data_IF_184393061182
#
_entry.id   IF_184393061182
#
_cell.length_a   1.000
_cell.length_b   1.000
_cell.length_c   1.000
_cell.angle_alpha   90.00
_cell.angle_beta   90.00
_cell.angle_gamma   90.00
#
_symmetry.space_group_name_H-M   'P 1'
#
loop_
_entity.id
_entity.type
_entity.pdbx_description
1 polymer ?
#
# COMPACT_ATOMS: atom_id res chain seq x y z
N UNK A 1 9.48 17.72 -20.03
CA UNK A 1 9.05 18.41 -18.37
C UNK A 1 8.76 16.93 -17.75
N UNK A 2 7.55 17.09 -17.96
CA UNK A 2 6.74 15.23 -17.37
C UNK A 2 7.80 14.25 -16.77
N UNK A 3 8.12 13.24 -18.12
CA UNK A 3 9.30 12.10 -17.91
C UNK A 3 10.34 12.49 -16.37
N UNK A 4 10.93 13.62 -16.61
CA UNK A 4 11.80 13.99 -15.58
C UNK A 4 11.16 14.07 -13.92
N UNK A 5 10.14 14.30 -14.14
CA UNK A 5 9.48 14.20 -12.67
C UNK A 5 8.76 12.95 -12.11
N UNK A 6 7.76 12.49 -13.34
CA UNK A 6 7.75 11.05 -13.26
C UNK A 6 8.59 9.96 -12.58
N UNK A 7 10.18 10.09 -13.02
CA UNK A 7 11.33 9.35 -13.24
C UNK A 7 11.81 9.56 -11.79
N UNK A 8 11.64 11.18 -11.20
CA UNK A 8 11.52 11.55 -9.92
C UNK A 8 10.83 11.05 -8.90
N UNK A 9 9.58 10.41 -8.98
CA UNK A 9 8.37 10.10 -8.28
C UNK A 9 8.39 8.29 -8.19
N UNK A 10 9.11 7.80 -9.32
CA UNK A 10 9.98 6.10 -9.56
C UNK A 10 11.25 6.05 -8.77
N UNK A 11 11.85 7.17 -8.65
CA UNK A 11 12.61 7.06 -7.66
C UNK A 11 12.66 6.58 -6.22
N UNK A 12 11.64 7.49 -6.00
CA UNK A 12 11.22 8.15 -4.66
C UNK A 12 10.80 6.36 -4.06
N UNK A 13 9.72 6.44 -5.21
CA UNK A 13 8.80 4.90 -4.64
C UNK A 13 9.74 3.69 -4.45
N UNK A 14 10.48 3.12 -5.23
CA UNK A 14 11.61 1.62 -5.68
C UNK A 14 12.59 2.39 -4.41
N UNK A 15 12.82 3.61 -3.73
CA UNK A 15 13.51 3.49 -2.66
C UNK A 15 12.47 2.87 -1.26
N UNK A 16 11.41 3.52 -0.99
CA UNK A 16 10.51 2.69 -0.63
C UNK A 16 10.31 1.32 -0.59
N UNK A 17 10.25 1.07 -1.94
CA UNK A 17 9.68 -0.54 -2.10
C UNK A 17 10.79 -1.40 -1.28
N UNK A 18 12.29 -1.04 -1.63
CA UNK A 18 13.41 -1.58 -1.86
C UNK A 18 13.58 -1.79 -0.10
N UNK A 19 12.99 -0.52 0.52
CA UNK A 19 13.04 -0.10 2.01
C UNK A 19 12.24 -1.88 2.84
N UNK A 20 11.31 -2.14 2.56
CA UNK A 20 10.18 -2.92 2.44
C UNK A 20 10.63 -3.92 2.40
N UNK A 21 12.00 -4.68 1.36
CA UNK A 21 12.26 -5.50 0.96
C UNK A 21 11.32 -6.87 0.63
N UNK A 22 10.44 -6.23 -0.06
CA UNK A 22 9.26 -7.90 -0.60
C UNK A 22 9.98 -8.75 -0.99
N UNK A 23 10.96 -9.29 -1.71
CA UNK A 23 11.82 -10.39 -2.43
C UNK A 23 12.18 -10.96 -1.13
N UNK A 24 12.58 -10.83 -0.02
CA UNK A 24 13.21 -11.21 0.84
C UNK A 24 12.36 -11.70 1.87
N UNK A 25 11.29 -10.81 2.56
CA UNK A 25 10.55 -10.74 3.60
C UNK A 25 9.15 -11.63 3.23
N UNK A 26 8.79 -11.48 1.83
CA UNK A 26 7.25 -11.71 1.07
C UNK A 26 7.86 -12.45 -0.03
N UNK A 27 8.36 -13.63 -0.58
CA UNK A 27 8.91 -14.21 -1.24
C UNK A 27 7.76 -14.65 -2.46
N UNK A 28 6.64 -14.99 -1.91
CA UNK A 28 5.81 -15.06 -2.65
C UNK A 28 5.00 -14.24 -3.62
N UNK A 29 5.51 -13.01 -2.88
CA UNK A 29 4.33 -11.37 -3.46
C UNK A 29 5.14 -11.30 -4.85
N UNK A 30 4.07 -11.29 -5.87
CA UNK A 30 4.84 -10.56 -7.50
C UNK A 30 5.68 -8.91 -7.04
N UNK A 31 6.73 -8.69 -7.43
CA UNK A 31 7.63 -7.65 -7.66
C UNK A 31 7.08 -6.64 -8.87
N UNK A 32 6.25 -6.09 -8.82
CA UNK A 32 5.52 -5.42 -9.88
C UNK A 32 5.26 -3.50 -9.44
N UNK A 33 5.93 -2.97 -8.62
CA UNK A 33 6.20 -1.58 -8.63
C UNK A 33 6.70 -0.78 -9.82
N UNK A 34 6.97 -1.14 -10.63
CA UNK A 34 7.15 -0.82 -12.39
C UNK A 34 5.81 -0.22 -12.57
N UNK A 35 5.32 -1.67 -13.01
CA UNK A 35 4.34 -1.94 -14.01
C UNK A 35 2.71 -1.27 -13.38
N UNK A 36 2.57 -1.12 -11.88
CA UNK A 36 1.74 -0.85 -10.47
C UNK A 36 1.73 0.85 -11.27
N UNK A 37 3.26 1.16 -11.15
CA UNK A 37 3.41 2.93 -11.67
C UNK A 37 2.92 3.27 -12.79
N UNK A 38 3.18 2.47 -13.47
CA UNK A 38 2.43 2.55 -14.60
C UNK A 38 1.10 2.79 -14.85
N UNK A 39 0.13 1.69 -14.35
CA UNK A 39 -1.02 2.06 -14.39
C UNK A 39 -1.65 2.77 -13.54
N UNK A 40 -1.12 3.85 -12.65
CA UNK A 40 -0.93 4.92 -11.75
C UNK A 40 -1.04 6.14 -13.04
N UNK A 41 0.07 5.99 -13.67
CA UNK A 41 0.33 7.04 -15.14
C UNK A 41 -0.93 7.60 -15.21
N UNK A 42 -1.61 5.94 -15.71
CA UNK A 42 -3.17 6.24 -16.83
C UNK A 42 -3.73 6.78 -16.40
N UNK A 43 -4.14 6.86 -14.53
CA UNK A 43 -5.29 7.14 -14.21
C UNK A 43 -4.84 9.26 -14.12
N UNK A 44 -4.02 9.72 -13.88
CA UNK A 44 -3.57 10.49 -13.94
C UNK A 44 -1.62 11.42 -14.33
N UNK A 45 -1.72 12.03 -15.16
CA UNK A 45 -0.35 12.00 -15.88
C UNK A 45 0.17 13.40 -15.63
N UNK A 46 -0.83 14.31 -15.49
CA UNK A 46 0.08 15.81 -15.31
C UNK A 46 0.55 16.02 -14.05
N UNK A 47 1.35 17.06 -14.04
CA UNK A 47 2.15 17.39 -12.88
C UNK A 47 1.61 18.11 -11.62
N UNK A 48 0.27 18.00 -11.64
CA UNK A 48 -0.35 18.53 -10.19
C UNK A 48 -0.79 17.09 -9.47
N UNK A 49 -0.96 16.17 -10.09
CA UNK A 49 -1.47 15.23 -9.68
C UNK A 49 -0.30 14.20 -8.99
N UNK A 50 0.92 15.02 -8.43
CA UNK A 50 2.17 14.18 -8.11
C UNK A 50 1.87 13.58 -7.03
N UNK A 51 1.57 14.06 -6.40
CA UNK A 51 1.08 13.73 -4.45
C UNK A 51 0.48 12.59 -5.13
N UNK A 52 -1.15 12.50 -5.44
CA UNK A 52 -1.98 11.56 -6.08
C UNK A 52 -1.17 10.32 -6.51
N UNK A 53 -0.42 10.70 -7.38
CA UNK A 53 0.14 9.24 -8.42
C UNK A 53 1.13 8.62 -7.21
N UNK A 54 1.96 9.25 -5.94
CA UNK A 54 2.75 8.77 -5.00
C UNK A 54 2.17 7.65 -4.09
N UNK A 55 0.72 8.59 -3.66
CA UNK A 55 -0.47 7.72 -2.76
C UNK A 55 -0.61 6.59 -4.10
N UNK A 56 -1.50 6.85 -4.36
CA UNK A 56 -2.03 5.49 -5.39
C UNK A 56 -1.46 4.50 -5.52
N UNK A 57 0.48 4.99 -5.86
CA UNK A 57 1.39 3.87 -6.22
C UNK A 57 1.83 3.17 -4.75
N UNK A 58 1.60 3.44 -3.85
CA UNK A 58 2.03 2.64 -2.22
C UNK A 58 0.59 2.04 -2.02
N UNK A 59 -0.90 2.50 -2.42
CA UNK A 59 -1.83 1.87 -2.20
C UNK A 59 -1.85 0.49 -2.78
N UNK A 60 -1.88 1.02 -4.20
CA UNK A 60 -1.99 0.09 -5.22
C UNK A 60 -0.90 -1.25 -5.06
N UNK A 61 0.05 -1.07 -4.73
CA UNK A 61 1.50 -2.01 -4.36
C UNK A 61 1.18 -3.04 -3.30
N UNK A 62 0.52 -2.15 -2.01
CA UNK A 62 0.14 -2.90 -0.79
C UNK A 62 -1.14 -4.14 -1.14
N UNK A 63 -2.01 -3.20 -1.97
CA UNK A 63 -3.10 -4.27 -2.57
C UNK A 63 -3.02 -5.42 -3.31
N UNK A 64 -1.44 -5.37 -4.33
CA UNK A 64 -1.20 -6.38 -4.53
C UNK A 64 -0.56 -7.29 -4.15
N UNK A 65 0.07 -7.10 -2.86
CA UNK A 65 0.96 -7.86 -2.05
C UNK A 65 -0.56 -8.88 -0.99
N UNK A 66 -1.37 -7.95 -0.60
CA UNK A 66 -2.61 -8.11 -0.36
C UNK A 66 -3.34 -9.67 -1.26
N UNK A 67 -3.37 -9.30 -2.22
CA UNK A 67 -3.99 -10.12 -3.10
C UNK A 67 -3.10 -11.50 -3.33
N UNK A 68 -1.99 -11.13 -3.82
CA UNK A 68 -0.97 -12.92 -3.59
C UNK A 68 -0.90 -13.08 -2.32
N UNK A 69 -1.06 -12.82 -1.17
CA UNK A 69 -1.56 -12.99 0.38
C UNK A 69 -2.73 -14.06 0.26
N UNK A 70 -4.12 -13.74 -0.06
CA UNK A 70 -4.98 -14.11 -0.35
C UNK A 70 -5.48 -15.63 -1.43
N UNK A 71 -4.87 -15.30 -2.34
CA UNK A 71 -4.58 -16.43 -3.80
C UNK A 71 -3.86 -17.52 -3.25
N UNK A 72 -2.56 -16.69 -3.01
CA UNK A 72 -1.28 -17.55 -3.42
C UNK A 72 -0.83 -18.54 -1.90
N UNK A 73 -0.71 -17.86 -1.19
CA UNK A 73 -0.14 -18.17 0.19
C UNK A 73 -0.87 -18.60 1.65
N UNK A 74 -1.73 -17.82 1.63
CA UNK A 74 -2.50 -17.65 3.45
C UNK A 74 -3.14 -18.80 3.38
N UNK A 75 -3.21 -19.36 4.54
CA UNK A 75 -4.30 -19.95 5.27
C UNK A 75 -5.84 -19.85 5.44
N UNK A 76 -7.06 -20.37 5.25
CA UNK A 76 -8.10 -19.86 5.56
C UNK A 76 -8.16 -19.36 6.80
N UNK A 77 -7.42 -20.08 7.78
CA UNK A 77 -7.12 -19.67 9.68
C UNK A 77 -6.65 -18.41 9.23
N UNK A 78 -5.42 -17.90 8.73
CA UNK A 78 -5.05 -16.95 8.93
C UNK A 78 -5.54 -15.58 7.99
N UNK A 79 -5.86 -16.34 6.76
CA UNK A 79 -6.60 -14.88 5.80
C UNK A 79 -8.00 -14.56 7.00
N UNK A 80 -8.57 -15.57 7.52
CA UNK A 80 -9.63 -14.66 9.11
C UNK A 80 -9.23 -14.31 9.70
N UNK A 81 -7.76 -14.17 10.29
CA UNK A 81 -7.33 -13.43 11.33
C UNK A 81 -6.63 -11.93 10.50
N UNK A 82 -6.22 -11.85 9.51
CA UNK A 82 -5.92 -10.62 7.99
C UNK A 82 -6.82 -9.96 7.98
N UNK A 83 -8.18 -10.82 7.79
CA UNK A 83 -9.41 -9.55 7.08
C UNK A 83 -9.77 -9.07 8.23
N UNK A 84 -9.99 -9.49 9.94
CA UNK A 84 -10.19 -9.40 10.66
C UNK A 84 -9.18 -7.93 11.15
N UNK A 85 -8.09 -7.97 11.48
CA UNK A 85 -7.18 -7.01 11.14
C UNK A 85 -7.01 -6.01 10.44
N UNK A 86 -7.44 -5.72 9.21
CA UNK A 86 -7.64 -5.32 8.45
C UNK A 86 -8.56 -4.50 8.42
N UNK A 87 -10.26 -4.86 8.82
CA UNK A 87 -11.50 -4.61 9.41
C UNK A 87 -11.11 -3.46 10.54
N UNK A 88 -10.41 -3.91 11.43
CA UNK A 88 -10.54 -3.36 12.88
C UNK A 88 -9.47 -2.00 12.60
N UNK A 89 -8.37 -2.05 11.70
CA UNK A 89 -7.52 -0.95 11.70
C UNK A 89 -6.79 -0.24 12.58
N UNK A 90 -5.99 -1.04 13.50
CA UNK A 90 -5.65 -1.19 14.84
C UNK A 90 -4.50 -1.94 15.04
N UNK A 91 -3.25 -1.19 15.59
CA UNK A 91 -2.05 -2.31 15.38
C UNK A 91 -1.94 -3.07 16.44
N UNK A 92 -2.46 -2.69 17.63
CA UNK A 92 -3.05 -4.03 18.61
C UNK A 92 -3.20 -5.42 18.04
N UNK A 93 -3.66 -5.66 16.84
CA UNK A 93 -3.71 -6.41 15.81
C UNK A 93 -2.80 -7.41 15.64
N UNK A 94 -1.56 -7.12 15.65
CA UNK A 94 -0.79 -7.20 14.75
C UNK A 94 0.31 -8.53 15.61
N UNK A 95 -0.19 -8.28 16.89
CA UNK A 95 0.56 -9.52 17.53
C UNK A 95 0.12 -10.95 17.12
N UNK A 96 -1.20 -10.75 16.73
CA UNK A 96 -2.08 -11.98 16.52
C UNK A 96 -1.62 -12.80 14.72
N UNK A 97 -0.77 -11.82 14.06
CA UNK A 97 -0.77 -12.59 12.87
C UNK A 97 0.79 -13.16 12.99
N UNK A 98 0.41 -13.87 11.84
CA UNK A 98 1.94 -14.80 11.52
C UNK A 98 2.93 -13.93 10.91
N UNK A 99 4.07 -13.95 10.80
CA UNK A 99 5.24 -13.06 10.93
C UNK A 99 5.13 -12.28 9.70
N UNK A 100 4.83 -13.32 8.60
CA UNK A 100 4.93 -12.56 7.28
C UNK A 100 4.00 -11.52 6.84
N UNK A 101 2.61 -11.62 7.46
CA UNK A 101 1.03 -11.06 7.70
C UNK A 101 1.35 -9.78 8.61
N UNK A 102 2.46 -9.54 9.91
CA UNK A 102 2.88 -8.58 10.51
C UNK A 102 3.18 -7.55 9.68
N UNK A 103 4.66 -8.08 8.77
CA UNK A 103 5.36 -7.07 8.02
C UNK A 103 4.36 -5.92 7.04
N UNK A 104 3.16 -7.02 6.24
CA UNK A 104 2.13 -6.48 5.13
C UNK A 104 1.60 -5.60 6.57
N UNK A 105 0.96 -6.02 7.15
CA UNK A 105 0.25 -5.00 8.04
C UNK A 105 0.38 -3.57 8.63
N UNK A 106 1.93 -4.06 8.63
CA UNK A 106 2.23 -3.05 9.32
C UNK A 106 2.99 -1.80 8.33
N UNK A 107 3.09 -2.20 7.18
CA UNK A 107 3.62 -1.31 6.07
C UNK A 107 2.19 -0.85 5.66
N UNK A 108 1.17 -1.68 5.64
CA UNK A 108 -0.26 -0.83 5.39
C UNK A 108 -0.69 0.59 6.36
N UNK A 109 -0.45 -0.12 7.70
CA UNK A 109 -0.58 1.24 8.49
C UNK A 109 0.53 2.03 8.53
N UNK A 110 1.25 2.02 8.01
CA UNK A 110 2.48 3.29 8.01
C UNK A 110 2.20 3.95 6.90
N UNK A 111 1.63 3.09 5.32
CA UNK A 111 1.26 4.12 4.19
C UNK A 111 0.39 5.00 4.33
N UNK A 112 -0.63 4.48 5.62
CA UNK A 112 -1.93 5.29 5.68
C UNK A 112 -1.59 6.38 6.03
N UNK A 113 -0.91 5.92 7.52
CA UNK A 113 -0.73 7.21 8.60
C UNK A 113 -0.03 8.08 7.73
N UNK A 114 0.91 7.71 6.80
CA UNK A 114 1.68 8.86 5.91
C UNK A 114 0.38 9.82 4.76
N UNK A 115 -0.72 9.13 4.42
CA UNK A 115 -1.72 9.80 3.84
C UNK A 115 -2.30 10.44 4.68
N UNK A 116 -2.61 9.96 6.09
CA UNK A 116 -3.70 11.07 6.56
C UNK A 116 -2.80 12.47 7.15
N UNK A 117 -1.12 12.04 7.36
CA UNK A 117 0.07 13.41 7.69
C UNK A 117 -0.76 14.10 6.05
N UNK A 118 -0.08 13.69 5.16
CA UNK A 118 -0.21 14.60 4.00
C UNK A 118 -1.73 15.31 3.72
N UNK A 119 -2.82 14.31 3.86
CA UNK A 119 -4.25 14.62 3.87
C UNK A 119 -4.76 15.98 4.80
N UNK A 120 -3.74 15.76 6.56
CA UNK A 120 -4.56 16.53 6.89
C UNK A 120 -3.55 18.12 6.61
N UNK A 121 -2.70 18.53 6.44
CA UNK A 121 -2.14 19.74 6.23
C UNK A 121 -2.81 20.20 4.78
N UNK A 122 -3.70 19.08 3.66
CA UNK A 122 -4.36 19.74 2.80
C UNK A 122 -6.01 20.34 3.46
N UNK A 123 -6.07 20.09 4.62
CA UNK A 123 -7.92 19.93 5.26
C UNK A 123 -8.79 18.87 4.60
N UNK A 124 -7.98 17.51 3.67
CA UNK A 124 -8.38 16.69 3.58
C UNK A 124 -8.27 15.14 4.04
N UNK A 125 -8.51 15.33 5.40
CA UNK A 125 -8.60 14.31 6.16
C UNK A 125 -9.73 13.14 5.76
N UNK A 126 -10.91 13.72 6.10
CA UNK A 126 -12.18 12.86 5.85
C UNK A 126 -12.08 11.84 4.40
N UNK A 127 -11.24 12.64 3.38
CA UNK A 127 -10.66 11.22 2.19
C UNK A 127 -10.29 10.26 2.75
N UNK A 128 -9.46 10.06 3.81
CA UNK A 128 -8.79 8.59 4.05
C UNK A 128 -9.39 8.21 4.97
N UNK A 129 -10.68 8.46 5.63
CA UNK A 129 -11.77 7.39 5.93
C UNK A 129 -12.21 6.77 5.03
N UNK A 130 -12.50 7.26 3.57
CA UNK A 130 -13.41 6.44 2.78
C UNK A 130 -12.13 5.60 2.05
N UNK A 131 -10.73 6.18 1.84
CA UNK A 131 -10.02 5.09 1.57
C UNK A 131 -9.84 3.42 2.27
N UNK A 132 -9.89 3.79 3.54
CA UNK A 132 -9.57 2.95 4.42
C UNK A 132 -11.27 1.63 4.15
N UNK A 133 -12.49 2.73 4.47
CA UNK A 133 -13.79 1.62 4.31
C UNK A 133 -13.45 1.40 3.04
N UNK A 134 -12.97 1.37 1.62
CA UNK A 134 -12.93 0.40 0.64
C UNK A 134 -11.79 -0.73 1.07
N UNK A 135 -10.51 -0.19 1.62
CA UNK A 135 -9.82 -1.35 1.77
C UNK A 135 -10.39 -2.45 2.72
N UNK A 136 -11.42 -2.39 4.09
CA UNK A 136 -11.53 -3.30 4.86
C UNK A 136 -12.61 -3.85 4.42
N UNK A 137 -13.46 -3.86 2.90
CA UNK A 137 -14.30 -4.45 2.50
C UNK A 137 -13.86 -5.15 1.33
N UNK A 138 -12.73 -4.96 0.89
CA UNK A 138 -11.75 -6.21 -0.08
C UNK A 138 -11.47 -7.65 0.81
#
# INVERSE_FOLDING_TARGET
MLQKQHQKELSHISRWWKGINVATNLSFARDRVMELYFWILGVYFEPQYSLARRILTKTICMASIIDDIYDVYGTHVELKLFTDAIKRWDISCIDQLPKYMKLCYKVLLDVFEEIEEEMCEDGRLYCVYYAKVVVGHY
#
